data_IF_089250700934
#
_entry.id   IF_089250700934
#
_cell.length_a   1.000
_cell.length_b   1.000
_cell.length_c   1.000
_cell.angle_alpha   90.00
_cell.angle_beta   90.00
_cell.angle_gamma   90.00
#
_symmetry.space_group_name_H-M   'P 1'
#
loop_
_entity.id
_entity.type
_entity.pdbx_description
1 polymer ?
#
# COMPACT_ATOMS: atom_id res chain seq x y z
N UNK A 1 19.05 -35.66 -21.50
CA UNK A 1 18.32 -34.52 -22.24
C UNK A 1 17.99 -33.54 -21.20
N UNK A 2 18.94 -32.29 -20.85
CA UNK A 2 18.96 -31.36 -20.03
C UNK A 2 17.62 -30.06 -20.46
N UNK A 3 16.80 -30.36 -19.28
CA UNK A 3 15.27 -29.02 -20.01
C UNK A 3 15.70 -27.84 -19.50
N UNK A 4 15.34 -26.85 -20.46
CA UNK A 4 15.68 -25.21 -20.44
C UNK A 4 15.18 -24.60 -18.90
N UNK A 5 16.45 -24.16 -18.79
CA UNK A 5 16.33 -23.41 -17.74
C UNK A 5 14.98 -22.47 -17.23
N UNK A 6 14.09 -22.35 -18.51
CA UNK A 6 13.13 -21.19 -18.16
C UNK A 6 11.86 -21.92 -17.81
N UNK A 7 11.78 -23.63 -18.19
CA UNK A 7 11.13 -24.58 -17.54
C UNK A 7 11.30 -24.79 -16.26
N UNK A 8 12.32 -25.03 -15.71
CA UNK A 8 12.47 -25.35 -14.54
C UNK A 8 12.47 -24.52 -13.17
N UNK A 9 12.39 -23.12 -13.33
CA UNK A 9 11.71 -22.06 -12.89
C UNK A 9 9.95 -22.11 -12.90
N UNK A 10 9.58 -22.36 -13.73
CA UNK A 10 7.79 -22.48 -13.86
C UNK A 10 7.45 -23.51 -12.91
N UNK A 11 7.96 -24.58 -12.63
CA UNK A 11 7.72 -26.12 -12.20
C UNK A 11 8.25 -26.20 -10.91
N UNK A 12 9.03 -25.13 -10.42
CA UNK A 12 9.71 -25.12 -8.63
C UNK A 12 8.61 -23.93 -8.07
N UNK A 13 7.87 -23.30 -9.09
CA UNK A 13 6.92 -22.01 -8.22
C UNK A 13 5.33 -22.86 -7.86
N UNK A 14 5.11 -24.15 -8.67
CA UNK A 14 4.19 -24.74 -8.31
C UNK A 14 4.43 -25.90 -6.98
N UNK A 15 5.29 -26.26 -6.79
CA UNK A 15 5.85 -26.92 -5.58
C UNK A 15 5.42 -26.01 -4.27
N UNK A 16 5.60 -24.95 -4.28
CA UNK A 16 5.76 -24.37 -2.92
C UNK A 16 4.53 -23.72 -2.30
N UNK A 17 3.75 -24.79 -2.49
CA UNK A 17 2.59 -24.68 -1.02
C UNK A 17 1.69 -23.68 -1.18
N UNK A 18 1.87 -22.77 -2.63
CA UNK A 18 0.87 -21.78 -2.63
C UNK A 18 -1.09 -22.35 -2.81
N UNK A 19 -1.47 -21.33 -1.99
CA UNK A 19 -3.04 -21.54 -1.88
C UNK A 19 -3.25 -22.32 -3.18
N UNK A 20 -4.54 -22.80 -3.01
CA UNK A 20 -5.44 -23.22 -3.70
C UNK A 20 -6.08 -21.80 -4.85
N UNK A 21 -5.74 -21.94 -6.21
CA UNK A 21 -5.86 -21.13 -7.42
C UNK A 21 -7.07 -20.58 -7.10
N UNK A 22 -8.16 -21.59 -6.90
CA UNK A 22 -9.49 -21.03 -6.93
C UNK A 22 -9.71 -20.51 -5.81
N UNK A 23 -9.30 -20.75 -4.59
CA UNK A 23 -9.67 -19.98 -3.71
C UNK A 23 -9.05 -18.30 -3.79
N UNK A 24 -7.69 -18.66 -4.09
CA UNK A 24 -7.03 -17.43 -4.74
C UNK A 24 -7.63 -16.24 -5.51
N UNK A 25 -8.75 -16.93 -6.56
CA UNK A 25 -9.45 -16.25 -7.33
C UNK A 25 -10.43 -15.85 -6.64
N UNK A 26 -11.12 -16.43 -5.62
CA UNK A 26 -12.59 -16.28 -4.86
C UNK A 26 -11.78 -15.33 -3.66
N UNK A 27 -11.14 -15.05 -3.54
CA UNK A 27 -10.48 -13.80 -2.66
C UNK A 27 -10.23 -12.81 -3.56
N UNK A 28 -9.10 -12.64 -4.73
CA UNK A 28 -9.24 -11.47 -5.71
C UNK A 28 -10.56 -10.72 -5.59
N UNK A 29 -11.67 -11.67 -6.35
CA UNK A 29 -12.93 -11.35 -6.45
C UNK A 29 -13.66 -10.91 -5.34
N UNK A 30 -13.37 -11.16 -3.83
CA UNK A 30 -14.66 -10.56 -2.69
C UNK A 30 -13.71 -9.38 -2.22
N UNK A 31 -12.67 -9.01 -3.07
CA UNK A 31 -12.55 -7.23 -2.38
C UNK A 31 -13.41 -6.28 -2.73
N UNK A 32 -13.18 -5.22 -1.60
CA UNK A 32 -14.38 -3.94 -1.78
C UNK A 32 -13.45 -3.28 -1.27
N UNK A 33 -13.36 -1.69 -2.02
CA UNK A 33 -13.53 -0.86 -1.53
C UNK A 33 -14.38 -0.50 -0.14
N UNK A 34 -13.49 -0.11 1.69
CA UNK A 34 -14.68 0.13 2.31
C UNK A 34 -14.09 1.88 2.75
N UNK A 35 -14.74 2.73 2.95
CA UNK A 35 -14.70 3.76 3.56
C UNK A 35 -15.75 4.04 5.15
N UNK A 36 -16.51 3.20 5.49
CA UNK A 36 -16.54 3.22 6.66
C UNK A 36 -16.07 2.11 8.14
N UNK A 37 -14.91 3.35 8.62
CA UNK A 37 -14.67 1.75 9.78
C UNK A 37 -14.57 1.86 10.85
N UNK A 38 -14.81 0.92 11.62
CA UNK A 38 -14.95 0.67 12.83
C UNK A 38 -13.80 1.70 14.06
N UNK A 39 -13.79 2.76 14.12
CA UNK A 39 -13.03 4.25 14.81
C UNK A 39 -12.31 3.42 16.06
N UNK A 40 -12.52 2.82 16.70
CA UNK A 40 -11.55 2.28 17.62
C UNK A 40 -10.85 0.53 17.83
N UNK A 41 -11.36 0.22 16.59
CA UNK A 41 -10.55 -1.24 16.70
C UNK A 41 -9.55 -0.96 15.54
N UNK A 42 -7.95 -1.01 16.90
CA UNK A 42 -6.86 -0.92 16.19
C UNK A 42 -6.39 -2.16 14.87
N UNK A 43 -5.48 -1.39 13.82
CA UNK A 43 -4.75 -2.36 13.47
C UNK A 43 -3.54 -2.81 14.23
N UNK A 44 -3.42 -4.63 13.87
CA UNK A 44 -2.34 -5.47 15.18
C UNK A 44 -1.29 -4.76 14.33
N UNK A 45 -0.36 -4.61 14.99
CA UNK A 45 1.04 -4.22 14.58
C UNK A 45 1.80 -5.15 13.68
N UNK A 46 1.67 -6.51 13.97
CA UNK A 46 2.46 -7.51 13.02
C UNK A 46 1.68 -7.25 11.51
N UNK A 47 0.32 -6.98 11.49
CA UNK A 47 -0.67 -7.23 9.99
C UNK A 47 0.17 -5.70 9.65
N UNK A 48 0.33 -4.79 10.35
CA UNK A 48 0.80 -3.21 9.60
C UNK A 48 2.12 -3.56 8.97
N UNK A 49 3.28 -4.29 10.63
CA UNK A 49 4.34 -4.71 9.65
C UNK A 49 4.76 -5.58 8.41
N UNK A 50 3.44 -6.47 8.12
CA UNK A 50 3.41 -7.51 7.12
C UNK A 50 2.76 -6.62 5.93
N UNK A 51 2.28 -5.63 6.02
CA UNK A 51 1.60 -4.49 5.12
C UNK A 51 2.66 -3.92 4.10
N UNK A 52 3.06 -3.42 5.03
CA UNK A 52 4.13 -2.62 4.77
C UNK A 52 5.68 -3.30 4.08
N UNK A 53 5.63 -4.44 5.03
CA UNK A 53 6.61 -5.61 4.20
C UNK A 53 6.72 -5.43 2.50
N UNK A 54 5.21 -6.15 2.39
CA UNK A 54 5.01 -6.53 0.90
C UNK A 54 4.49 -5.44 0.34
N UNK A 55 4.41 -4.55 0.69
CA UNK A 55 4.17 -2.75 -0.13
C UNK A 55 5.93 -2.71 -0.26
N UNK A 56 7.18 -2.72 0.50
CA UNK A 56 8.24 -2.61 0.36
C UNK A 56 9.09 -3.79 -0.90
N UNK A 57 8.06 -4.44 -1.34
CA UNK A 57 8.66 -5.42 -1.95
C UNK A 57 8.22 -4.69 -3.43
N UNK A 58 7.61 -4.38 -3.80
CA UNK A 58 6.79 -4.25 -4.90
C UNK A 58 7.98 -3.71 -6.04
N UNK A 59 8.21 -4.15 -7.16
CA UNK A 59 8.68 -3.76 -8.01
C UNK A 59 8.53 -2.33 -8.81
N UNK A 60 9.34 -1.91 -9.31
CA UNK A 60 9.81 -0.56 -9.53
C UNK A 60 10.29 -0.31 -11.10
N UNK A 61 9.79 0.24 -11.76
CA UNK A 61 10.83 0.55 -13.04
C UNK A 61 12.54 1.05 -12.71
N UNK A 62 13.26 -0.12 -13.16
CA UNK A 62 14.40 0.40 -13.02
C UNK A 62 14.97 -0.10 -11.68
N UNK A 63 13.83 -0.53 -10.71
CA UNK A 63 14.47 -1.14 -9.37
C UNK A 63 14.72 0.46 -8.81
N UNK A 64 14.17 1.52 -9.01
CA UNK A 64 14.26 2.78 -8.56
C UNK A 64 13.83 3.10 -6.62
N UNK A 65 12.45 2.15 -6.95
CA UNK A 65 12.00 2.18 -5.93
C UNK A 65 11.65 3.70 -4.80
N UNK A 66 11.45 4.62 -5.89
CA UNK A 66 10.62 5.95 -5.67
C UNK A 66 10.15 6.89 -4.59
N UNK A 67 9.61 5.75 -3.81
CA UNK A 67 8.70 6.02 -2.48
C UNK A 67 8.77 6.23 -1.44
N UNK A 68 8.44 6.68 -0.35
CA UNK A 68 8.20 6.53 1.03
C UNK A 68 7.17 5.90 1.33
N UNK A 69 6.75 5.53 2.97
CA UNK A 69 5.75 5.27 3.40
C UNK A 69 5.71 5.89 4.62
N UNK A 70 4.25 6.62 5.14
CA UNK A 70 4.18 7.45 6.28
C UNK A 70 3.42 6.83 6.87
N UNK A 71 3.66 6.25 8.00
CA UNK A 71 2.10 5.54 8.68
C UNK A 71 1.68 6.65 9.83
N UNK A 72 0.38 7.04 9.82
CA UNK A 72 0.09 7.77 10.85
C UNK A 72 -1.05 7.27 11.52
N UNK A 73 -1.10 7.04 12.49
CA UNK A 73 -2.30 6.35 14.02
C UNK A 73 -2.77 7.64 14.55
N UNK A 74 -2.37 8.77 14.75
CA UNK A 74 -2.33 9.96 15.96
C UNK A 74 -4.09 10.06 15.33
N UNK A 75 -5.06 10.66 15.86
CA UNK A 75 -6.52 10.59 15.33
C UNK A 75 -6.80 12.46 14.76
N UNK A 76 -5.91 13.51 15.40
CA UNK A 76 -5.62 14.93 15.02
C UNK A 76 -5.04 15.01 13.38
N UNK A 77 -3.80 14.16 13.25
CA UNK A 77 -3.58 14.30 11.89
C UNK A 77 -3.92 13.33 10.85
N UNK A 78 -4.71 12.57 10.89
CA UNK A 78 -6.12 11.66 10.48
C UNK A 78 -6.69 12.46 9.98
N UNK A 79 -7.78 13.52 10.95
CA UNK A 79 -8.46 14.29 10.59
C UNK A 79 -8.01 15.82 10.05
N UNK A 80 -6.99 15.76 10.08
CA UNK A 80 -6.20 17.05 9.40
C UNK A 80 -5.96 16.59 7.81
N UNK A 81 -5.68 15.19 7.76
CA UNK A 81 -5.15 14.58 6.20
C UNK A 81 -6.40 14.78 5.57
N UNK A 82 -7.64 14.09 6.27
CA UNK A 82 -9.01 13.98 5.66
C UNK A 82 -9.64 15.26 5.36
N UNK A 83 -9.50 16.40 6.07
CA UNK A 83 -9.90 17.83 5.84
C UNK A 83 -8.94 18.16 4.34
N UNK A 84 -7.84 17.63 4.16
CA UNK A 84 -7.33 18.14 2.61
C UNK A 84 -7.95 18.31 1.63
N UNK A 85 -7.69 19.07 0.60
CA UNK A 85 -8.33 19.22 -0.57
C UNK A 85 -8.19 17.77 -1.24
N UNK A 86 -9.22 17.15 -1.66
CA UNK A 86 -9.09 15.46 -2.57
C UNK A 86 -10.05 14.91 -2.35
N UNK A 87 -9.74 13.39 -2.08
CA UNK A 87 -10.89 12.32 -1.92
C UNK A 87 -10.25 11.14 -0.48
N UNK A 88 -10.16 11.89 0.04
CA UNK A 88 -9.33 11.49 1.94
C UNK A 88 -10.21 11.55 2.72
N UNK A 89 -11.62 12.18 3.07
CA UNK A 89 -12.24 12.03 3.74
C UNK A 89 -12.54 11.18 5.30
N UNK A 90 -12.43 9.86 4.49
CA UNK A 90 -12.70 8.62 4.80
C UNK A 90 -11.49 8.59 6.02
N UNK A 91 -10.37 8.85 5.89
CA UNK A 91 -9.43 9.03 6.91
C UNK A 91 -9.27 9.37 8.25
N UNK A 92 -10.65 10.35 8.21
CA UNK A 92 -11.11 10.80 9.39
C UNK A 92 -11.71 9.52 10.86
N UNK A 93 -12.20 8.80 9.64
CA UNK A 93 -12.55 7.48 10.74
C UNK A 93 -11.78 6.09 10.58
N UNK A 94 -10.51 5.90 10.37
CA UNK A 94 -9.36 5.16 10.28
C UNK A 94 -9.06 4.90 11.22
N UNK A 95 -8.61 3.63 11.18
CA UNK A 95 -7.66 3.22 12.60
C UNK A 95 -6.46 3.56 12.53
N UNK A 96 -6.03 3.79 10.69
CA UNK A 96 -4.63 3.96 10.67
C UNK A 96 -4.44 4.53 9.13
N UNK A 97 -3.92 5.62 8.89
CA UNK A 97 -3.58 6.14 7.62
C UNK A 97 -2.05 5.39 6.86
N UNK A 98 -2.05 4.88 5.64
CA UNK A 98 -0.82 4.96 5.25
C UNK A 98 -0.42 5.99 4.20
N UNK A 99 0.32 6.72 4.10
CA UNK A 99 0.52 8.07 3.23
C UNK A 99 1.59 7.36 2.00
N UNK A 100 1.52 7.23 0.77
CA UNK A 100 2.22 6.76 -0.20
C UNK A 100 3.20 8.64 -0.44
N UNK A 101 4.72 8.25 -0.42
CA UNK A 101 4.96 9.33 -1.08
C UNK A 101 6.46 9.56 -1.85
N UNK A 102 5.75 9.72 -2.98
CA UNK A 102 6.58 9.32 -4.32
C UNK A 102 7.54 10.45 -4.36
N UNK A 103 8.55 10.16 -5.12
CA UNK A 103 9.64 11.21 -5.25
C UNK A 103 9.50 12.19 -6.58
N UNK A 104 8.28 11.94 -7.52
CA UNK A 104 7.51 13.32 -8.18
C UNK A 104 8.87 13.97 -9.09
N UNK A 105 9.77 12.78 -9.70
CA UNK A 105 10.40 13.64 -11.07
C UNK A 105 9.71 13.22 -11.67
N UNK A 106 9.49 14.39 -12.49
CA UNK A 106 8.85 14.80 -13.88
C UNK A 106 8.76 14.25 -14.97
N UNK A 107 10.20 13.61 -15.07
CA UNK A 107 10.95 12.88 -16.18
C UNK A 107 10.40 11.36 -16.03
N UNK A 108 9.87 11.28 -15.01
CA UNK A 108 9.57 9.61 -14.35
C UNK A 108 8.17 9.26 -13.79
N UNK A 109 7.26 10.32 -13.83
CA UNK A 109 5.76 10.94 -13.59
C UNK A 109 4.99 9.87 -14.03
N UNK A 110 4.95 9.07 -15.29
CA UNK A 110 4.47 7.95 -15.48
C UNK A 110 4.80 6.32 -14.93
N UNK A 111 5.86 6.61 -15.00
CA UNK A 111 6.23 5.46 -14.16
C UNK A 111 6.37 5.28 -12.99
N UNK A 112 5.80 6.40 -12.14
CA UNK A 112 6.09 6.56 -10.92
C UNK A 112 4.06 6.62 -10.34
N UNK A 113 3.27 6.82 -11.28
CA UNK A 113 2.25 6.75 -10.77
C UNK A 113 1.72 5.63 -11.20
N UNK A 114 2.04 4.60 -12.26
CA UNK A 114 1.98 3.26 -12.25
C UNK A 114 2.69 2.50 -11.24
N UNK A 115 3.61 2.70 -10.40
CA UNK A 115 3.94 1.64 -9.27
C UNK A 115 3.23 2.16 -8.23
N UNK A 116 2.74 4.18 -8.17
CA UNK A 116 2.13 4.18 -7.08
C UNK A 116 0.63 3.01 -7.14
N UNK A 117 -0.24 2.96 -8.02
CA UNK A 117 -0.94 2.01 -8.48
C UNK A 117 -0.49 0.64 -7.90
N UNK A 118 0.36 0.17 -7.99
CA UNK A 118 0.48 -1.14 -7.71
C UNK A 118 1.12 -1.67 -5.98
N UNK A 119 1.33 -0.19 -5.68
CA UNK A 119 1.70 -0.35 -4.18
C UNK A 119 0.68 -0.15 -3.56
N UNK A 120 -0.20 0.66 -3.91
CA UNK A 120 -1.34 0.60 -3.18
C UNK A 120 -2.48 -0.64 -2.97
N UNK A 121 -2.34 -1.12 -4.61
CA UNK A 121 -3.07 -2.40 -4.61
C UNK A 121 -2.75 -3.65 -3.62
N UNK A 122 -1.09 -3.96 -3.94
CA UNK A 122 -0.78 -4.64 -2.57
C UNK A 122 -1.10 -4.22 -1.34
N UNK A 123 -0.44 -3.23 -0.50
CA UNK A 123 -1.28 -2.55 0.51
C UNK A 123 -2.82 -3.21 0.83
N UNK A 124 -3.77 -2.94 -0.23
CA UNK A 124 -5.28 -3.03 -0.09
C UNK A 124 -4.81 -4.97 -0.04
N UNK A 125 -4.36 -5.71 -0.71
CA UNK A 125 -4.38 -7.08 -0.87
C UNK A 125 -3.92 -7.98 0.72
N UNK A 126 -2.75 -7.11 1.08
CA UNK A 126 -1.84 -7.47 2.45
C UNK A 126 -3.15 -7.19 3.47
N UNK A 127 -3.51 -6.26 3.63
CA UNK A 127 -4.73 -5.77 4.62
C UNK A 127 -5.88 -6.76 4.26
N UNK A 128 -7.04 -7.08 2.99
CA UNK A 128 -7.84 -7.96 3.01
C UNK A 128 -7.59 -9.25 3.21
N UNK A 129 -6.07 -10.12 2.90
CA UNK A 129 -5.67 -10.96 3.91
C UNK A 129 -5.67 -11.43 5.17
N UNK A 130 -6.05 -10.39 5.83
CA UNK A 130 -5.75 -10.12 6.96
C UNK A 130 -7.29 -10.01 7.93
N UNK A 131 -8.00 -9.55 7.05
CA UNK A 131 -9.50 -9.50 7.18
C UNK A 131 -9.75 -8.10 7.57
N UNK A 132 -8.85 -7.04 7.42
CA UNK A 132 -8.50 -5.58 7.53
C UNK A 132 -9.33 -4.92 6.08
N UNK A 133 -10.11 -4.00 6.41
CA UNK A 133 -10.88 -3.57 4.98
C UNK A 133 -9.58 -2.21 4.86
N UNK A 134 -9.73 -2.02 3.60
CA UNK A 134 -9.58 -0.59 3.53
C UNK A 134 -9.71 0.04 1.91
N UNK A 135 -9.38 1.28 2.16
CA UNK A 135 -9.67 2.41 0.71
C UNK A 135 -8.83 3.38 0.07
N UNK A 136 -8.35 3.48 -0.95
CA UNK A 136 -7.12 4.70 -1.33
C UNK A 136 -7.81 5.97 -1.42
N UNK A 137 -7.09 7.02 -1.03
CA UNK A 137 -7.96 8.24 -1.06
C UNK A 137 -6.58 9.21 -1.83
N UNK A 138 -6.75 10.17 -2.48
CA UNK A 138 -6.17 11.08 -2.77
C UNK A 138 -6.13 12.52 -2.76
N UNK A 139 -5.30 13.40 -2.52
CA UNK A 139 -4.84 14.54 -1.78
C UNK A 139 -4.57 15.18 -3.51
N UNK A 140 -5.08 16.52 -3.37
CA UNK A 140 -4.52 17.65 -4.68
C UNK A 140 -4.20 18.49 -4.48
N UNK A 141 -3.74 19.01 -5.33
CA UNK A 141 -2.26 20.59 -5.46
C UNK A 141 -1.70 20.19 -4.03
N UNK A 142 -1.65 21.37 -3.41
CA UNK A 142 -0.76 21.65 -1.95
C UNK A 142 -0.85 20.35 -0.76
N UNK A 143 -1.93 20.40 -0.98
CA UNK A 143 -2.63 18.69 0.35
C UNK A 143 -1.21 18.06 0.39
N UNK A 144 -0.65 17.29 -0.89
CA UNK A 144 0.64 16.59 -0.93
C UNK A 144 1.94 17.74 -0.72
N UNK A 145 1.66 18.66 -0.54
CA UNK A 145 3.24 19.50 -0.07
C UNK A 145 2.80 19.56 1.47
N UNK A 146 1.50 19.55 2.03
CA UNK A 146 1.59 19.91 3.83
C UNK A 146 1.26 18.63 4.33
N UNK A 147 1.46 17.20 3.50
CA UNK A 147 1.59 15.65 4.28
C UNK A 147 3.16 16.29 4.84
N UNK A 148 3.99 16.24 3.93
CA UNK A 148 5.19 16.37 4.12
C UNK A 148 5.65 17.13 5.20
N UNK A 149 5.31 18.31 5.28
CA UNK A 149 5.49 19.05 6.53
C UNK A 149 4.83 19.24 7.78
N UNK A 150 3.78 18.34 8.03
CA UNK A 150 3.10 18.01 9.16
C UNK A 150 3.42 16.68 9.85
N UNK A 151 4.13 15.75 9.05
CA UNK A 151 4.85 14.53 9.81
C UNK A 151 5.39 14.57 10.65
N UNK A 152 6.47 15.70 10.96
CA UNK A 152 7.77 15.41 11.93
C UNK A 152 8.60 14.42 11.64
N UNK A 153 8.34 13.52 10.33
CA UNK A 153 8.87 12.20 10.28
C UNK A 153 10.55 12.44 10.08
N UNK A 154 11.38 11.91 10.82
CA UNK A 154 12.55 11.43 10.14
C UNK A 154 12.78 10.47 9.93
N UNK A 155 13.26 9.71 8.92
CA UNK A 155 13.53 8.85 8.13
C UNK A 155 14.51 7.56 9.19
N UNK A 156 14.45 6.41 9.51
CA UNK A 156 15.76 5.79 10.34
C UNK A 156 16.62 5.32 9.28
N UNK A 157 17.77 6.10 9.67
CA UNK A 157 18.81 5.53 8.88
C UNK A 157 19.53 4.09 8.73
N UNK A 158 18.70 3.64 7.98
CA UNK A 158 19.19 1.70 7.79
C UNK A 158 20.67 1.47 7.28
#
# INVERSE_FOLDING_TARGET
>A
MDQPRSERRATDRRANGYADPSALVGFLKSLRTVRFFEQHKPVPENVLQDVLEVARWSGSARNRQPWEFVVVSERETLESLAACEGRAAHLANAAVGIVLVMAGEPEFFEQETFDEGRLSERISLTAASYGVASSVGWFKGQAGKRSRRSSGYRSPSW
#
